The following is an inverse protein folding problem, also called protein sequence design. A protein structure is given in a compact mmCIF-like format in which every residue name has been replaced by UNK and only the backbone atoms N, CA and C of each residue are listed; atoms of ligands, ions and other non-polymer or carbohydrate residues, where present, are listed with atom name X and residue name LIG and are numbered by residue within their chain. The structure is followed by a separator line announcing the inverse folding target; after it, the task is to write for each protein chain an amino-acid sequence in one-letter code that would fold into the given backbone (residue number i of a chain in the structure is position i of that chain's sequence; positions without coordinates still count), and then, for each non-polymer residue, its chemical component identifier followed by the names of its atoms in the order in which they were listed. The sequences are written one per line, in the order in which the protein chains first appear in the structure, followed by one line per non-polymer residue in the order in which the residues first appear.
data_IF_842905501400
#
_entry.id   IF_842905501400
#
_cell.length_a   1.000
_cell.length_b   1.000
_cell.length_c   1.000
_cell.angle_alpha   90.00
_cell.angle_beta   90.00
_cell.angle_gamma   90.00
#
_symmetry.space_group_name_H-M   'P 1'
#
loop_
_entity.id
_entity.type
_entity.pdbx_description
1 polymer ?
#
# COMPACT_ATOMS: atom_id res chain seq x y z
N UNK A 1 24.58 45.29 30.52
CA UNK A 1 25.72 44.65 29.53
C UNK A 1 24.83 44.76 28.11
N UNK A 2 25.37 45.64 27.30
CA UNK A 2 25.40 45.32 26.22
C UNK A 2 25.71 44.20 25.30
N UNK A 3 24.89 43.32 24.82
CA UNK A 3 25.69 42.06 23.67
C UNK A 3 26.23 42.72 22.68
N UNK A 4 27.52 41.93 22.05
CA UNK A 4 28.23 42.33 20.91
C UNK A 4 27.20 42.13 19.69
N UNK A 5 27.35 42.73 18.36
CA UNK A 5 26.55 42.83 17.01
C UNK A 5 27.02 40.88 16.93
N UNK A 6 28.44 40.68 16.97
CA UNK A 6 28.32 38.90 17.22
C UNK A 6 27.54 37.93 17.88
N UNK A 7 27.75 38.41 19.24
CA UNK A 7 26.56 37.36 20.18
C UNK A 7 25.36 37.28 19.92
N UNK A 8 24.51 38.83 19.18
CA UNK A 8 23.65 38.85 18.57
C UNK A 8 23.08 37.71 17.12
N UNK A 9 24.04 38.36 16.55
CA UNK A 9 23.54 37.14 15.05
C UNK A 9 24.19 35.82 15.95
N UNK A 10 25.08 35.39 16.26
CA UNK A 10 24.95 33.95 16.88
C UNK A 10 23.92 33.56 17.47
N UNK A 11 23.03 34.20 18.96
CA UNK A 11 21.61 33.56 19.19
C UNK A 11 21.09 33.77 17.99
N UNK A 12 20.63 34.81 17.03
CA UNK A 12 19.59 34.85 16.34
C UNK A 12 19.72 33.31 15.29
N UNK A 13 21.08 33.22 14.91
CA UNK A 13 21.15 32.39 13.92
C UNK A 13 20.78 30.88 14.68
N UNK A 14 21.49 30.65 16.15
CA UNK A 14 20.72 29.02 16.99
C UNK A 14 19.53 28.85 17.14
N UNK A 15 18.72 30.28 17.18
CA UNK A 15 17.47 30.79 17.30
C UNK A 15 16.53 30.18 16.14
N UNK A 16 17.07 30.08 14.89
CA UNK A 16 16.50 29.88 13.76
C UNK A 16 16.91 28.52 13.40
N UNK A 17 18.23 27.83 13.54
CA UNK A 17 18.37 27.07 13.48
C UNK A 17 17.82 26.00 14.16
N UNK A 18 17.60 26.17 15.70
CA UNK A 18 16.62 25.40 16.31
C UNK A 18 15.61 25.17 16.42
N UNK A 19 14.71 26.62 15.59
CA UNK A 19 13.15 26.82 15.24
C UNK A 19 13.34 25.41 14.01
N UNK A 20 14.16 25.65 12.69
CA UNK A 20 14.49 24.63 11.58
C UNK A 20 14.76 23.23 11.90
N UNK A 21 15.37 23.02 13.11
CA UNK A 21 15.74 21.87 13.81
C UNK A 21 14.31 21.02 14.08
N UNK A 22 13.77 21.86 15.28
CA UNK A 22 12.17 21.75 15.44
C UNK A 22 11.09 21.19 14.99
N UNK A 23 11.07 22.37 13.84
CA UNK A 23 10.20 21.84 12.78
C UNK A 23 10.33 20.71 11.85
N UNK A 24 11.84 20.37 11.52
CA UNK A 24 12.05 19.54 10.63
C UNK A 24 11.91 17.91 11.43
N UNK A 25 12.04 17.84 12.47
CA UNK A 25 12.35 16.77 13.43
C UNK A 25 10.88 16.56 14.62
N UNK A 26 10.25 17.71 14.48
CA UNK A 26 8.71 17.39 15.00
C UNK A 26 8.42 15.80 15.16
N UNK A 27 7.88 15.06 15.94
CA UNK A 27 7.21 13.95 15.74
C UNK A 27 5.81 14.17 15.67
N UNK A 28 5.01 13.59 14.38
CA UNK A 28 3.62 13.51 13.91
C UNK A 28 3.07 13.40 15.84
N UNK A 29 2.00 14.03 15.44
CA UNK A 29 0.97 13.97 16.26
C UNK A 29 0.58 12.29 16.53
N UNK A 30 -0.22 11.79 17.35
CA UNK A 30 -0.76 10.51 16.90
C UNK A 30 -2.53 10.84 16.54
N UNK A 31 -2.37 10.14 15.38
CA UNK A 31 -3.71 10.59 15.03
C UNK A 31 -4.56 8.96 14.88
N UNK A 32 -6.07 9.19 15.37
CA UNK A 32 -6.82 8.35 15.79
C UNK A 32 -6.35 6.70 15.57
N UNK A 33 -5.94 6.34 16.83
CA UNK A 33 -5.90 5.00 17.13
C UNK A 33 -6.64 3.81 16.90
N UNK A 34 -6.25 2.62 16.85
CA UNK A 34 -7.25 1.57 16.86
C UNK A 34 -7.26 0.13 17.69
N UNK A 35 -7.89 -0.39 18.21
CA UNK A 35 -7.78 -1.65 18.71
C UNK A 35 -7.42 -2.63 18.26
N UNK A 36 -6.20 -2.97 17.61
CA UNK A 36 -6.05 -4.54 17.57
C UNK A 36 -4.31 -5.12 17.90
N UNK A 37 -4.69 -6.48 18.73
CA UNK A 37 -4.05 -6.91 19.39
C UNK A 37 -2.35 -7.47 17.65
N UNK A 38 -1.19 -7.70 18.33
CA UNK A 38 0.13 -7.63 17.56
C UNK A 38 0.07 -9.23 17.64
N UNK A 39 0.92 -9.81 16.68
CA UNK A 39 1.32 -11.07 16.94
C UNK A 39 3.10 -10.28 17.73
N UNK A 40 3.47 -10.96 19.00
CA UNK A 40 4.15 -10.63 19.57
C UNK A 40 5.86 -10.86 18.63
N UNK A 41 5.63 -12.05 18.07
CA UNK A 41 7.02 -12.43 16.92
C UNK A 41 6.43 -11.96 15.53
N UNK A 42 5.43 -12.38 15.28
CA UNK A 42 5.01 -12.01 13.74
C UNK A 42 4.79 -13.40 13.67
N UNK A 43 3.49 -13.42 12.59
CA UNK A 43 2.24 -14.23 12.04
C UNK A 43 3.19 -14.22 10.62
N UNK A 44 4.11 -13.25 10.00
CA UNK A 44 4.60 -13.88 8.57
C UNK A 44 5.77 -14.56 8.65
N UNK A 45 5.97 -15.20 7.10
CA UNK A 45 6.89 -16.36 6.85
C UNK A 45 8.59 -15.75 7.09
N UNK A 46 8.86 -16.49 6.71
CA UNK A 46 10.75 -16.22 7.41
C UNK A 46 11.17 -14.94 6.24
N UNK A 47 11.64 -13.84 6.98
CA UNK A 47 11.73 -12.61 5.98
C UNK A 47 13.01 -12.96 4.76
N UNK A 48 13.95 -14.16 5.01
CA UNK A 48 14.40 -14.84 3.99
C UNK A 48 15.64 -13.67 3.69
N UNK A 49 16.14 -13.03 4.85
CA UNK A 49 16.78 -11.35 4.31
C UNK A 49 18.39 -11.79 3.93
N UNK A 50 18.81 -13.09 3.68
CA UNK A 50 20.31 -13.44 3.45
C UNK A 50 20.25 -12.41 1.37
N UNK A 51 18.76 -12.89 1.17
CA UNK A 51 18.73 -12.09 -0.19
C UNK A 51 18.73 -10.39 -0.22
N UNK A 52 18.80 -10.43 0.89
CA UNK A 52 18.96 -8.55 1.22
C UNK A 52 20.47 -8.38 1.02
N UNK A 53 20.81 -7.15 -0.03
CA UNK A 53 21.80 -6.13 0.16
C UNK A 53 22.20 -5.48 1.77
N UNK A 54 23.13 -6.23 2.50
CA UNK A 54 23.72 -6.53 3.72
C UNK A 54 24.18 -4.31 3.64
N UNK A 55 23.72 -3.59 4.81
CA UNK A 55 24.43 -2.39 5.06
C UNK A 55 25.91 -2.33 5.33
N UNK A 56 26.39 -1.26 4.51
CA UNK A 56 27.79 -0.76 4.61
C UNK A 56 28.32 0.30 5.47
N UNK A 57 26.90 0.80 6.60
CA UNK A 57 27.54 1.96 7.12
C UNK A 57 26.51 1.52 8.23
N UNK A 58 25.55 2.56 8.85
CA UNK A 58 24.59 2.85 9.81
C UNK A 58 23.54 2.63 9.65
N UNK A 59 22.12 2.39 9.29
CA UNK A 59 21.02 2.18 8.81
C UNK A 59 19.91 2.23 9.76
N UNK A 60 18.59 2.37 9.20
CA UNK A 60 17.50 2.43 9.71
C UNK A 60 16.37 1.21 9.40
N UNK A 61 15.65 0.18 9.84
CA UNK A 61 14.81 -0.37 10.12
C UNK A 61 13.53 0.24 10.07
N UNK A 62 12.38 0.52 8.81
CA UNK A 62 11.40 1.26 9.43
C UNK A 62 10.25 0.12 9.22
N UNK A 63 9.56 -0.37 10.21
CA UNK A 63 8.93 -1.21 9.98
C UNK A 63 7.04 -1.34 10.75
N UNK A 64 6.44 -2.65 10.86
CA UNK A 64 4.73 -2.21 11.97
C UNK A 64 4.87 -3.59 12.56
N UNK A 65 3.93 -3.77 13.69
CA UNK A 65 3.60 -5.02 14.12
C UNK A 65 4.95 -5.07 15.51
N UNK A 66 5.29 -6.20 15.94
CA UNK A 66 6.31 -6.98 16.95
C UNK A 66 7.58 -7.38 16.74
N UNK A 67 8.66 -8.13 17.12
CA UNK A 67 9.56 -8.52 17.51
C UNK A 67 10.70 -8.62 16.27
N UNK A 68 9.80 -8.96 15.20
CA UNK A 68 10.10 -9.00 13.63
C UNK A 68 11.49 -8.27 13.13
N UNK A 69 10.88 -6.83 13.76
CA UNK A 69 11.73 -5.24 13.19
C UNK A 69 13.05 -5.74 13.59
N UNK A 70 13.37 -6.06 15.06
CA UNK A 70 14.42 -6.26 15.44
C UNK A 70 15.49 -7.69 15.59
N UNK A 71 14.53 -8.62 14.74
CA UNK A 71 15.01 -9.43 14.49
C UNK A 71 15.59 -9.42 12.74
N UNK A 72 15.09 -8.89 11.72
CA UNK A 72 15.26 -8.10 11.05
C UNK A 72 16.55 -7.36 10.76
N UNK A 73 16.95 -6.51 11.77
CA UNK A 73 17.95 -5.78 11.89
C UNK A 73 19.33 -6.12 12.41
N UNK A 74 19.17 -7.41 13.15
CA UNK A 74 19.79 -8.07 13.75
C UNK A 74 20.94 -8.80 12.34
N UNK A 75 19.73 -9.31 11.57
CA UNK A 75 20.04 -10.07 10.42
C UNK A 75 21.06 -9.44 9.44
N UNK A 76 20.12 -8.10 9.40
CA UNK A 76 21.20 -7.11 8.64
C UNK A 76 21.94 -6.66 8.86
N UNK A 77 22.62 -6.68 10.34
CA UNK A 77 23.77 -6.29 11.16
C UNK A 77 24.90 -7.46 11.02
N UNK A 78 24.06 -8.94 10.31
CA UNK A 78 25.08 -10.13 10.21
C UNK A 78 26.46 -9.92 10.24
N UNK A 79 27.57 -10.27 11.55
CA UNK A 79 28.99 -9.94 11.28
C UNK A 79 29.68 -9.16 11.98
N UNK A 80 28.72 -7.82 12.20
CA UNK A 80 29.25 -6.43 12.96
C UNK A 80 27.81 -5.77 13.34
N UNK A 81 28.23 -6.64 15.07
CA UNK A 81 27.35 -6.08 16.28
C UNK A 81 27.37 -4.85 16.60
N UNK A 82 28.32 -3.73 15.98
CA UNK A 82 28.83 -2.43 16.50
C UNK A 82 27.76 -1.19 15.81
N UNK A 83 26.99 -2.14 14.56
CA UNK A 83 26.49 -1.23 13.90
C UNK A 83 25.02 -1.34 14.95
N UNK A 84 24.44 -0.22 15.20
CA UNK A 84 23.08 -0.06 16.08
C UNK A 84 22.85 0.79 14.97
N UNK A 85 21.62 -0.31 14.09
CA UNK A 85 20.38 0.84 13.58
C UNK A 85 19.18 1.32 14.85
N UNK A 86 18.64 2.35 13.78
CA UNK A 86 17.44 3.19 14.71
C UNK A 86 16.30 2.34 13.83
N UNK A 87 15.24 1.42 14.83
CA UNK A 87 14.27 0.94 14.50
C UNK A 87 12.73 2.04 14.74
N UNK A 88 12.04 2.28 13.22
CA UNK A 88 11.29 3.12 13.87
C UNK A 88 9.79 2.07 13.61
N UNK A 89 9.47 1.91 14.34
CA UNK A 89 7.74 1.40 14.58
C UNK A 89 6.60 2.57 13.98
N UNK A 90 6.11 2.01 12.98
CA UNK A 90 5.10 2.91 12.27
C UNK A 90 3.56 1.84 12.63
N UNK A 91 2.76 2.36 13.44
CA UNK A 91 1.98 1.45 13.53
C UNK A 91 0.56 2.42 14.15
N UNK A 92 -0.46 2.36 13.60
CA UNK A 92 -1.63 2.72 14.13
C UNK A 92 -2.59 2.06 15.44
N UNK A 93 -1.90 0.78 15.94
CA UNK A 93 -2.64 -0.45 16.83
C UNK A 93 -1.86 0.34 18.41
N UNK A 94 -2.87 0.61 19.29
CA UNK A 94 -2.93 0.77 20.50
C UNK A 94 -2.06 -0.19 21.20
N UNK A 95 -2.49 -1.38 20.94
CA UNK A 95 -1.66 -2.43 21.38
C UNK A 95 -0.47 -2.93 21.42
N UNK A 96 0.00 -2.56 19.95
CA UNK A 96 1.61 -2.83 19.55
C UNK A 96 2.29 -1.72 20.32
N UNK A 97 1.64 -0.29 20.36
CA UNK A 97 2.32 0.72 21.60
C UNK A 97 2.83 0.17 22.89
N UNK A 98 1.37 -0.25 23.30
CA UNK A 98 1.00 -0.93 25.06
C UNK A 98 2.51 -1.86 24.61
N UNK A 99 2.26 -3.17 23.81
CA UNK A 99 3.65 -4.22 23.58
C UNK A 99 4.90 -3.62 23.75
N UNK A 100 5.34 -2.49 23.35
CA UNK A 100 6.41 -2.27 22.82
C UNK A 100 6.75 -1.32 24.24
N UNK A 101 6.21 -0.90 24.81
CA UNK A 101 6.39 -0.13 26.08
C UNK A 101 6.46 -1.45 27.29
N UNK A 102 5.30 -2.16 27.63
CA UNK A 102 5.83 -3.41 28.20
C UNK A 102 7.30 -3.75 28.16
N UNK A 103 7.19 -4.35 26.41
CA UNK A 103 8.54 -4.61 26.32
C UNK A 103 9.96 -4.06 26.80
N UNK A 104 10.08 -2.85 26.11
CA UNK A 104 11.23 -2.18 26.87
C UNK A 104 11.06 -2.00 28.38
N UNK A 105 9.88 -2.07 28.95
CA UNK A 105 9.73 -2.04 30.88
C UNK A 105 10.78 -2.84 31.26
N UNK A 106 10.50 -4.10 30.56
CA UNK A 106 11.23 -5.34 30.73
C UNK A 106 12.35 -5.64 30.76
N UNK A 107 13.51 -4.51 29.71
CA UNK A 107 14.64 -4.81 28.96
C UNK A 107 15.04 -3.94 29.99
N UNK A 108 14.18 -3.04 30.70
CA UNK A 108 15.11 -1.90 31.35
C UNK A 108 15.59 -2.44 32.90
N UNK A 109 14.35 -3.31 33.03
CA UNK A 109 14.95 -4.23 34.60
C UNK A 109 15.66 -5.20 34.62
N UNK A 110 15.87 -5.70 33.24
CA UNK A 110 17.14 -6.90 33.04
C UNK A 110 18.43 -6.60 33.07
N UNK A 111 19.32 -6.78 34.04
CA UNK A 111 20.72 -6.59 33.59
C UNK A 111 21.15 -8.11 32.90
N UNK A 112 20.99 -9.14 32.67
CA UNK A 112 21.70 -10.05 32.07
C UNK A 112 20.65 -11.03 31.19
N UNK A 113 21.15 -11.95 30.38
CA UNK A 113 19.74 -13.01 30.16
C UNK A 113 18.93 -13.66 30.71
N UNK A 114 19.99 -13.93 32.45
CA UNK A 114 19.08 -14.99 33.46
C UNK A 114 17.70 -13.98 34.35
N UNK A 115 18.36 -12.49 34.26
CA UNK A 115 17.62 -11.81 34.97
C UNK A 115 16.57 -11.20 34.03
N UNK A 116 16.32 -11.42 32.46
CA UNK A 116 15.49 -10.89 31.47
C UNK A 116 14.69 -12.24 31.64
N UNK A 117 14.94 -13.48 31.57
CA UNK A 117 13.65 -14.96 31.67
C UNK A 117 12.70 -15.07 33.54
N UNK A 118 13.77 -14.69 34.10
CA UNK A 118 13.09 -14.70 35.39
C UNK A 118 12.33 -13.03 35.76
N UNK A 119 12.81 -12.09 34.94
CA UNK A 119 11.81 -10.74 35.43
C UNK A 119 10.32 -11.30 34.15
N UNK A 120 10.55 -11.83 33.47
CA UNK A 120 9.63 -12.06 32.14
C UNK A 120 8.20 -13.18 32.66
N UNK A 121 8.63 -13.66 33.52
CA UNK A 121 7.81 -14.95 34.45
C UNK A 121 6.72 -14.20 34.97
N UNK A 122 7.32 -12.76 35.43
CA UNK A 122 6.33 -11.95 36.60
C UNK A 122 5.63 -10.74 35.56
N UNK A 123 6.46 -10.14 34.84
CA UNK A 123 6.29 -9.19 33.89
C UNK A 123 4.90 -8.96 33.54
N UNK A 124 4.20 -7.43 33.33
CA UNK A 124 3.33 -6.83 33.03
C UNK A 124 2.90 -7.44 31.41
N UNK A 125 3.45 -7.59 30.94
CA UNK A 125 3.85 -7.96 29.26
C UNK A 125 3.00 -9.42 29.27
N UNK A 126 3.64 -10.16 29.92
CA UNK A 126 3.01 -11.39 29.78
C UNK A 126 1.51 -11.82 30.38
N UNK A 127 1.06 -10.61 31.55
CA UNK A 127 -0.33 -10.64 31.71
C UNK A 127 -0.96 -9.41 30.83
N UNK A 128 -0.20 -9.09 29.88
CA UNK A 128 -1.43 -8.18 29.22
C UNK A 128 -1.96 -8.98 28.13
N UNK A 129 -3.02 -7.96 27.33
CA UNK A 129 -3.55 -8.44 26.62
C UNK A 129 -3.28 -8.47 25.04
N UNK A 130 -2.37 -7.58 24.95
CA UNK A 130 -1.74 -6.48 23.37
C UNK A 130 -1.18 -7.25 22.58
N UNK A 131 -0.72 -8.61 22.81
CA UNK A 131 -0.52 -9.63 21.55
C UNK A 131 -1.41 -10.59 21.68
N UNK A 132 -1.43 -11.48 20.74
CA UNK A 132 -1.91 -12.69 20.51
C UNK A 132 -1.07 -13.79 21.09
N UNK A 133 -1.27 -14.94 21.41
CA UNK A 133 -0.38 -15.69 21.63
C UNK A 133 -0.66 -16.60 20.30
N UNK A 134 -0.06 -17.53 19.68
CA UNK A 134 -0.28 -18.24 18.23
C UNK A 134 -0.47 -19.74 18.47
N UNK A 135 -0.66 -20.08 20.06
CA UNK A 135 -1.05 -21.11 20.41
C UNK A 135 -2.85 -21.06 20.20
N UNK A 136 -3.43 -20.31 20.38
CA UNK A 136 -4.84 -19.76 19.95
C UNK A 136 -4.97 -20.39 18.86
N UNK A 137 -4.47 -20.56 18.03
CA UNK A 137 -4.79 -20.68 16.43
C UNK A 137 -4.59 -22.70 16.86
N UNK A 138 -5.42 -22.98 17.42
CA UNK A 138 -5.71 -23.92 17.60
C UNK A 138 -5.28 -25.30 16.09
N UNK A 139 -4.13 -26.08 17.33
CA UNK A 139 -3.42 -27.01 16.09
C UNK A 139 -2.48 -26.46 14.83
N UNK A 140 -1.41 -25.83 15.20
CA UNK A 140 -0.25 -25.28 14.07
C UNK A 140 0.13 -26.52 13.07
N UNK A 141 0.07 -27.83 13.62
CA UNK A 141 0.65 -28.98 12.37
C UNK A 141 -0.45 -28.70 11.82
N UNK A 142 -1.90 -29.19 12.51
CA UNK A 142 -3.18 -29.63 11.50
C UNK A 142 -3.81 -28.68 10.62
N UNK A 143 -3.66 -27.12 10.62
CA UNK A 143 -3.88 -25.73 10.09
C UNK A 143 -3.09 -25.73 9.06
N UNK A 144 -1.47 -26.00 9.15
CA UNK A 144 -0.34 -25.79 8.60
C UNK A 144 -0.90 -27.05 7.54
N UNK A 145 -0.79 -28.22 7.79
CA UNK A 145 -0.61 -29.15 6.92
C UNK A 145 -2.32 -29.15 6.04
N UNK A 146 -3.54 -28.53 6.76
CA UNK A 146 -4.49 -28.67 5.61
C UNK A 146 -4.43 -27.79 4.89
N UNK A 147 -3.55 -26.73 4.99
CA UNK A 147 -3.56 -25.29 3.99
C UNK A 147 -2.19 -26.09 2.99
N UNK A 148 -1.32 -26.80 3.33
CA UNK A 148 -0.21 -27.21 2.40
C UNK A 148 0.59 -26.28 2.82
N UNK A 149 0.88 -25.76 3.71
CA UNK A 149 2.05 -24.94 4.01
C UNK A 149 3.31 -25.28 5.09
N UNK A 150 4.45 -24.88 4.79
CA UNK A 150 5.63 -25.50 5.59
C UNK A 150 5.52 -24.98 7.02
N UNK A 151 5.23 -25.45 8.24
CA UNK A 151 5.43 -24.85 8.98
C UNK A 151 7.10 -24.13 9.87
N UNK A 152 8.34 -24.65 9.02
CA UNK A 152 9.16 -24.76 9.54
C UNK A 152 9.54 -23.20 8.55
N UNK A 153 8.69 -23.13 7.70
CA UNK A 153 8.99 -21.52 7.09
C UNK A 153 8.17 -20.20 8.05
N UNK A 154 7.89 -20.73 9.34
CA UNK A 154 7.87 -19.38 9.89
C UNK A 154 8.56 -19.51 11.49
N UNK A 155 8.48 -18.30 12.37
CA UNK A 155 9.10 -18.19 13.89
C UNK A 155 8.41 -19.00 14.80
N UNK A 156 9.01 -20.05 15.51
CA UNK A 156 8.25 -19.87 17.06
C UNK A 156 7.74 -18.54 17.21
N UNK A 157 6.61 -18.45 17.54
CA UNK A 157 5.77 -17.30 18.09
C UNK A 157 5.53 -17.33 19.52
N UNK A 158 5.93 -18.39 20.54
CA UNK A 158 6.38 -18.47 21.74
C UNK A 158 7.42 -17.67 22.43
N UNK A 159 7.09 -16.28 22.86
CA UNK A 159 8.15 -15.13 22.90
C UNK A 159 9.31 -15.76 24.13
N UNK A 160 8.89 -16.55 24.58
CA UNK A 160 10.15 -17.15 25.91
C UNK A 160 11.37 -17.51 25.21
N UNK A 161 10.67 -19.15 23.77
CA UNK A 161 11.88 -19.75 23.00
C UNK A 161 12.41 -18.30 21.55
N UNK A 162 11.39 -17.57 21.36
CA UNK A 162 12.22 -16.50 20.50
C UNK A 162 13.42 -15.55 21.24
N UNK A 163 12.95 -15.34 22.11
CA UNK A 163 14.19 -14.74 23.25
C UNK A 163 15.18 -15.71 23.39
N UNK A 164 14.84 -16.91 23.90
CA UNK A 164 16.63 -17.81 23.77
C UNK A 164 16.95 -18.05 22.61
N UNK A 165 16.30 -18.45 21.58
CA UNK A 165 17.35 -18.41 20.15
C UNK A 165 17.95 -17.61 19.71
N UNK A 166 17.24 -15.89 19.88
CA UNK A 166 18.11 -14.97 19.64
C UNK A 166 18.96 -14.01 20.58
N UNK A 167 19.33 -14.64 21.93
CA UNK A 167 19.80 -14.51 22.47
C UNK A 167 20.88 -15.52 22.53
N UNK A 168 20.90 -16.85 22.50
CA UNK A 168 21.56 -18.03 22.09
C UNK A 168 22.52 -17.85 23.12
N UNK A 169 22.12 -17.78 24.19
CA UNK A 169 22.77 -17.95 25.59
C UNK A 169 23.96 -17.01 26.02
N UNK A 170 23.97 -15.67 24.51
CA UNK A 170 25.54 -14.89 24.27
C UNK A 170 25.16 -13.54 25.00
N UNK A 171 25.19 -13.63 25.98
CA UNK A 171 25.29 -11.98 27.16
C UNK A 171 25.65 -10.68 26.11
N UNK A 172 26.35 -10.59 25.08
CA UNK A 172 26.02 -9.14 23.80
C UNK A 172 25.18 -9.54 23.12
N UNK A 173 24.87 -10.63 22.74
CA UNK A 173 23.62 -10.35 22.03
C UNK A 173 21.76 -9.88 23.11
N UNK A 174 21.72 -10.14 24.08
CA UNK A 174 21.18 -9.27 24.98
C UNK A 174 21.42 -8.04 25.47
N UNK A 175 22.58 -7.63 25.41
CA UNK A 175 23.42 -6.08 25.32
C UNK A 175 23.04 -5.24 24.39
N UNK A 176 23.09 -6.13 22.60
CA UNK A 176 23.25 -5.59 21.62
C UNK A 176 21.29 -5.21 21.50
N UNK A 177 20.26 -6.00 21.86
CA UNK A 177 19.03 -6.10 21.79
C UNK A 177 18.44 -5.41 23.23
N UNK A 178 18.93 -5.05 24.36
CA UNK A 178 18.33 -4.24 25.24
C UNK A 178 18.50 -2.94 24.69
N UNK A 179 19.95 -2.43 24.30
CA UNK A 179 20.00 -1.31 23.35
C UNK A 179 19.43 -1.14 22.15
N UNK A 180 19.32 -2.02 21.31
CA UNK A 180 18.12 -1.80 19.94
C UNK A 180 16.92 -1.13 20.75
N UNK A 181 16.00 -2.15 21.47
CA UNK A 181 14.79 -1.79 21.59
C UNK A 181 14.90 -0.97 22.95
N UNK A 182 15.93 -0.32 23.91
CA UNK A 182 15.39 0.77 24.98
C UNK A 182 15.99 2.15 24.24
N UNK A 183 17.07 2.14 23.65
CA UNK A 183 17.82 3.23 22.98
C UNK A 183 17.00 3.37 21.61
N UNK A 184 17.45 2.43 20.95
CA UNK A 184 17.17 2.83 19.66
C UNK A 184 16.24 2.86 18.43
N UNK A 185 14.91 2.10 19.18
CA UNK A 185 13.21 2.03 18.83
C UNK A 185 12.87 2.85 18.91
N UNK A 186 12.03 3.81 18.08
CA UNK A 186 10.84 4.59 18.28
C UNK A 186 9.62 4.65 17.38
N UNK A 187 8.81 4.85 18.42
CA UNK A 187 7.45 4.14 18.27
C UNK A 187 6.75 5.45 17.27
N UNK A 188 6.18 5.39 16.58
CA UNK A 188 5.24 6.43 15.92
C UNK A 188 3.59 5.71 15.83
N UNK A 189 3.10 6.61 16.46
CA UNK A 189 1.61 6.40 16.76
C UNK A 189 0.99 6.73 15.52
N UNK A 190 0.62 6.30 13.85
CA UNK A 190 0.50 6.98 13.30
C UNK A 190 -0.15 5.32 11.75
N UNK A 191 -0.65 5.81 10.49
CA UNK A 191 -0.75 4.95 9.59
C UNK A 191 0.12 5.47 8.58
N UNK A 192 0.47 4.07 8.19
CA UNK A 192 1.55 3.79 6.95
C UNK A 192 1.01 5.19 5.44
N UNK A 193 -0.04 5.57 5.78
CA UNK A 193 -0.76 6.70 4.50
C UNK A 193 -0.25 8.15 5.14
N UNK A 194 0.25 8.14 6.13
CA UNK A 194 0.05 9.70 7.00
C UNK A 194 1.54 10.27 6.10
N UNK A 195 1.61 11.02 5.32
CA UNK A 195 2.92 12.02 5.19
C UNK A 195 4.06 12.56 5.69
N UNK A 196 3.36 13.00 6.61
CA UNK A 196 4.17 13.49 7.68
C UNK A 196 5.15 12.57 8.61
N UNK A 197 4.78 11.28 8.46
CA UNK A 197 5.19 10.30 9.44
C UNK A 197 6.19 9.72 8.34
N UNK A 198 6.05 10.04 7.21
CA UNK A 198 7.71 9.39 6.29
C UNK A 198 8.47 10.48 6.18
N UNK A 199 7.74 12.08 6.36
CA UNK A 199 8.79 12.87 6.72
C UNK A 199 9.41 13.25 7.32
N UNK A 200 8.78 12.62 8.51
CA UNK A 200 9.74 12.41 9.77
C UNK A 200 11.35 11.80 9.81
N UNK A 201 10.71 10.96 9.48
CA UNK A 201 11.66 9.51 9.28
C UNK A 201 12.85 9.98 8.22
N UNK A 202 12.46 10.39 6.94
CA UNK A 202 13.54 10.54 6.22
C UNK A 202 14.09 11.97 6.80
N UNK A 203 13.72 13.28 7.54
CA UNK A 203 14.23 13.82 8.11
C UNK A 203 15.82 13.58 8.60
N UNK A 204 15.01 12.20 9.76
CA UNK A 204 16.50 11.47 10.62
C UNK A 204 17.45 10.74 9.95
N UNK A 205 16.73 10.31 8.75
CA UNK A 205 17.48 8.86 7.96
C UNK A 205 19.01 9.82 6.91
N UNK A 206 17.91 10.79 6.23
CA UNK A 206 19.11 12.22 5.99
C UNK A 206 20.05 12.44 6.40
N UNK A 207 19.81 13.55 7.81
CA UNK A 207 20.65 13.71 8.49
C UNK A 207 21.66 12.70 9.03
N UNK A 208 21.44 11.67 9.46
CA UNK A 208 22.50 11.14 9.66
C UNK A 208 22.96 10.18 8.51
N UNK A 209 22.50 10.13 7.18
CA UNK A 209 22.71 9.46 6.10
C UNK A 209 22.90 7.60 5.81
N UNK A 210 21.66 7.58 6.77
CA UNK A 210 21.39 5.98 7.19
C UNK A 210 20.99 5.45 5.67
N UNK A 211 21.55 4.27 5.42
CA UNK A 211 20.28 3.30 4.11
C UNK A 211 19.09 2.65 4.89
N UNK A 212 17.99 2.69 4.45
CA UNK A 212 16.93 2.97 4.95
C UNK A 212 16.41 1.34 4.46
N UNK A 213 15.77 0.58 5.49
CA UNK A 213 14.92 -0.67 5.20
C UNK A 213 13.93 -0.94 5.26
N UNK A 214 12.84 -0.94 4.69
CA UNK A 214 11.24 -0.83 4.96
C UNK A 214 10.74 -2.62 5.23
N UNK A 215 9.79 -2.77 6.05
CA UNK A 215 9.09 -4.05 6.43
C UNK A 215 7.91 -3.64 6.80
N UNK A 216 6.81 -3.29 5.83
CA UNK A 216 5.23 -2.77 6.06
C UNK A 216 4.43 -4.22 6.27
N UNK A 217 5.34 -5.41 5.94
CA UNK A 217 4.78 -6.79 6.39
C UNK A 217 3.79 -6.84 4.83
N UNK A 218 2.07 -6.82 5.59
CA UNK A 218 1.25 -7.34 4.30
C UNK A 218 -0.11 -6.20 4.31
N UNK A 219 -0.13 -5.08 5.15
CA UNK A 219 -0.36 -3.42 5.08
C UNK A 219 -0.99 -3.24 3.41
N UNK A 220 -0.36 -3.42 2.50
CA UNK A 220 -0.87 -3.34 1.43
C UNK A 220 -2.34 -3.96 1.03
N UNK A 221 -2.61 -4.98 1.18
CA UNK A 221 -3.57 -5.96 0.98
C UNK A 221 -4.56 -5.57 1.56
N UNK A 222 -4.70 -5.07 3.26
CA UNK A 222 -5.93 -4.73 3.84
C UNK A 222 -6.16 -3.06 3.02
N UNK A 223 -5.81 -2.63 2.94
CA UNK A 223 -6.19 -0.85 2.53
C UNK A 223 -7.31 -1.27 0.99
N UNK A 224 -8.16 -0.40 1.91
CA UNK A 224 -9.48 -0.57 1.37
C UNK A 224 -9.74 -0.35 -0.23
N UNK A 225 -9.06 1.18 -0.90
CA UNK A 225 -8.90 1.61 -1.75
C UNK A 225 -8.02 1.80 -2.31
N UNK A 226 -7.80 2.13 -3.66
CA UNK A 226 -6.42 2.58 -4.22
C UNK A 226 -6.06 3.51 -4.31
N UNK A 227 -6.58 4.98 -3.68
CA UNK A 227 -6.01 5.94 -3.30
C UNK A 227 -5.00 5.68 -1.65
N UNK A 228 -5.83 4.73 -0.78
CA UNK A 228 -4.55 4.54 0.10
C UNK A 228 -3.54 3.67 -0.18
N UNK A 229 -3.67 2.29 -1.28
CA UNK A 229 -2.46 1.95 -1.63
C UNK A 229 -1.72 3.18 -2.08
N UNK A 230 -2.33 3.95 -2.94
CA UNK A 230 -0.85 4.68 -3.73
C UNK A 230 -0.33 5.38 -2.90
N UNK A 231 -1.03 6.15 -2.01
CA UNK A 231 -0.21 6.48 -1.20
C UNK A 231 1.26 6.02 0.41
N UNK A 232 0.46 4.68 0.64
CA UNK A 232 1.11 3.96 0.97
C UNK A 232 2.65 3.40 0.59
N UNK A 233 2.57 2.88 -1.02
CA UNK A 233 3.45 3.48 -1.06
C UNK A 233 4.17 4.50 -1.83
N UNK A 234 3.82 5.06 -1.77
CA UNK A 234 4.77 6.65 -2.13
C UNK A 234 5.06 7.08 -1.20
N UNK A 235 4.94 6.83 0.65
CA UNK A 235 5.27 7.26 1.11
C UNK A 235 6.40 6.18 1.70
N UNK A 236 6.68 4.83 1.09
CA UNK A 236 7.84 4.10 1.30
C UNK A 236 8.78 4.57 0.54
N UNK A 237 8.72 5.04 -0.78
CA UNK A 237 9.41 5.27 -2.10
C UNK A 237 10.07 6.79 -1.76
N UNK A 238 8.85 7.43 -1.22
CA UNK A 238 9.94 8.11 -0.30
C UNK A 238 11.00 8.53 0.46
N UNK A 239 11.07 7.47 1.46
CA UNK A 239 12.28 6.98 2.41
C UNK A 239 13.22 6.70 1.05
N UNK A 240 13.42 6.25 0.22
CA UNK A 240 14.45 5.81 -0.86
C UNK A 240 14.93 4.58 -0.54
N UNK A 241 13.95 3.40 -0.01
CA UNK A 241 14.75 2.71 0.86
C UNK A 241 16.25 1.37 -0.53
N UNK A 242 16.90 1.05 0.46
CA UNK A 242 17.49 -0.22 -0.18
C UNK A 242 16.96 -1.32 -0.39
N UNK A 243 15.96 -2.02 0.26
CA UNK A 243 14.91 -2.74 0.31
C UNK A 243 13.55 -2.43 0.99
N UNK A 244 12.46 -3.20 0.47
CA UNK A 244 11.40 -3.50 1.21
C UNK A 244 10.73 -4.98 0.48
N UNK A 245 10.16 -5.17 2.35
CA UNK A 245 10.16 -6.67 2.61
C UNK A 245 8.65 -6.47 2.65
N UNK A 246 7.79 -6.94 1.80
CA UNK A 246 6.20 -7.35 1.75
C UNK A 246 6.09 -8.77 1.85
N UNK A 247 4.95 -9.02 2.91
CA UNK A 247 4.34 -10.35 2.83
C UNK A 247 2.90 -10.64 2.27
N UNK A 248 2.27 -11.29 1.39
CA UNK A 248 1.14 -11.63 0.55
C UNK A 248 0.19 -11.27 2.15
N UNK A 249 -1.00 -10.99 1.79
CA UNK A 249 -2.56 -11.42 2.28
C UNK A 249 -2.66 -12.39 2.03
N UNK A 250 -3.34 -13.26 3.14
CA UNK A 250 -4.39 -14.46 2.90
C UNK A 250 -5.87 -14.29 3.58
N UNK A 251 -6.79 -13.85 3.01
CA UNK A 251 -8.00 -13.69 2.99
C UNK A 251 -8.68 -15.01 3.44
N UNK A 252 -8.34 -15.95 3.34
CA UNK A 252 -8.40 -17.44 3.37
C UNK A 252 -8.21 -17.78 5.34
N UNK A 253 -7.24 -17.97 5.04
CA UNK A 253 -6.63 -17.82 6.38
C UNK A 253 -6.19 -16.97 7.23
N UNK A 254 -5.71 -16.16 6.92
CA UNK A 254 -5.56 -14.89 7.92
C UNK A 254 -3.80 -14.92 7.89
N UNK A 255 -3.43 -16.08 7.80
CA UNK A 255 -1.40 -15.94 7.68
C UNK A 255 -0.82 -15.98 6.90
N UNK A 256 -0.20 -14.96 6.19
CA UNK A 256 0.83 -14.42 4.86
C UNK A 256 1.78 -15.53 4.95
N UNK A 257 1.81 -16.63 3.90
CA UNK A 257 2.64 -17.23 2.74
C UNK A 257 3.87 -16.99 2.33
N UNK A 258 3.71 -16.04 1.52
CA UNK A 258 4.70 -15.34 0.45
C UNK A 258 5.37 -14.36 0.89
N UNK A 259 6.68 -13.96 1.38
CA UNK A 259 7.41 -12.86 0.99
C UNK A 259 8.10 -12.26 -0.32
N UNK A 260 7.80 -11.19 -0.42
CA UNK A 260 8.52 -10.13 -1.28
C UNK A 260 9.68 -9.28 -1.23
N UNK A 261 10.45 -9.32 -1.85
CA UNK A 261 11.84 -8.47 -1.38
C UNK A 261 11.55 -7.79 -3.33
N UNK A 262 11.93 -6.09 -2.76
CA UNK A 262 11.99 -5.20 -3.91
C UNK A 262 12.67 -4.50 -3.25
N UNK A 263 13.92 -4.13 -4.51
CA UNK A 263 15.29 -3.67 -4.05
C UNK A 263 14.84 -1.91 -4.75
N UNK A 264 15.64 -0.97 -4.63
CA UNK A 264 15.87 0.00 -5.02
C UNK A 264 15.50 0.15 -6.75
N UNK A 265 14.82 1.17 -6.67
CA UNK A 265 14.20 1.34 -7.89
C UNK A 265 13.25 0.35 -8.76
N UNK A 266 12.99 -0.75 -8.29
CA UNK A 266 12.61 -2.10 -9.02
C UNK A 266 10.79 -1.52 -8.26
N UNK A 267 10.37 -1.30 -6.85
CA UNK A 267 9.37 -1.07 -6.27
C UNK A 267 8.77 -0.22 -6.64
N UNK A 268 8.59 0.85 -7.44
CA UNK A 268 8.09 1.80 -8.08
C UNK A 268 7.16 0.89 -9.74
N UNK A 269 8.46 0.17 -10.24
CA UNK A 269 7.73 -0.54 -11.64
C UNK A 269 6.93 -1.58 -11.39
N UNK A 270 7.57 -2.17 -10.41
CA UNK A 270 6.11 -3.56 -9.98
C UNK A 270 5.21 -2.64 -9.22
N UNK A 271 4.92 -1.72 -8.60
CA UNK A 271 3.92 -0.94 -8.46
C UNK A 271 3.09 -0.31 -9.84
N UNK A 272 3.51 -0.06 -10.72
CA UNK A 272 2.89 0.70 -11.73
C UNK A 272 2.30 -0.51 -12.30
N UNK A 273 2.94 -1.56 -12.29
CA UNK A 273 2.52 -2.97 -12.53
C UNK A 273 1.71 -3.70 -12.41
N UNK A 274 1.04 -3.65 -11.21
CA UNK A 274 0.32 -4.29 -10.14
C UNK A 274 -0.86 -3.13 -10.28
N UNK A 275 -0.80 -1.77 -10.34
CA UNK A 275 -1.83 -1.11 -9.82
C UNK A 275 -2.47 -1.47 -11.59
N UNK A 276 -2.08 -1.55 -12.51
CA UNK A 276 -2.26 -1.82 -13.81
C UNK A 276 -3.37 -2.79 -14.04
N UNK A 277 -2.93 -3.65 -13.64
CA UNK A 277 -3.03 -5.17 -13.67
C UNK A 277 -4.56 -5.19 -12.53
N UNK A 278 -4.65 -4.55 -11.61
CA UNK A 278 -5.50 -4.71 -10.97
C UNK A 278 -6.56 -4.22 -11.64
N UNK A 279 -6.40 -2.50 -12.14
CA UNK A 279 -7.29 -1.99 -13.03
C UNK A 279 -8.08 -2.42 -14.07
N UNK A 280 -6.91 -3.97 -14.74
CA UNK A 280 -7.79 -4.68 -15.46
C UNK A 280 -8.18 -6.07 -15.08
N UNK A 281 -8.09 -6.53 -14.17
CA UNK A 281 -8.96 -7.62 -13.50
C UNK A 281 -10.52 -6.87 -12.97
N UNK A 282 -9.86 -5.36 -12.06
CA UNK A 282 -11.60 -5.08 -11.92
C UNK A 282 -12.78 -4.97 -13.17
N UNK A 283 -11.59 -4.26 -14.46
CA UNK A 283 -12.61 -4.36 -15.50
C UNK A 283 -13.35 -5.42 -16.16
N UNK A 284 -12.53 -6.27 -16.17
CA UNK A 284 -12.80 -7.89 -16.45
C UNK A 284 -13.75 -8.18 -15.81
N UNK A 285 -14.29 -8.39 -14.11
CA UNK A 285 -14.99 -8.31 -13.49
C UNK A 285 -16.44 -7.48 -13.75
N UNK A 286 -16.54 -6.26 -13.46
CA UNK A 286 -17.42 -5.14 -14.41
C UNK A 286 -17.77 -5.99 -15.77
N UNK A 287 -16.67 -5.89 -16.48
CA UNK A 287 -17.21 -6.41 -17.98
C UNK A 287 -17.91 -7.90 -18.10
N UNK A 288 -17.65 -8.67 -17.03
CA UNK A 288 -18.54 -10.01 -16.62
C UNK A 288 -19.69 -9.89 -15.95
N UNK A 289 -19.72 -9.39 -15.02
CA UNK A 289 -21.04 -8.70 -14.76
C UNK A 289 -22.15 -8.33 -15.16
N UNK A 290 -21.44 -7.46 -16.16
CA UNK A 290 -22.75 -6.14 -17.10
C UNK A 290 -23.25 -7.39 -17.97
N UNK A 291 -22.59 -8.63 -18.78
CA UNK A 291 -22.71 -9.30 -19.61
C UNK A 291 -23.34 -10.34 -19.40
N UNK A 292 -23.41 -10.93 -17.95
CA UNK A 292 -24.41 -11.83 -17.24
C UNK A 292 -25.49 -12.00 -16.77
N UNK A 293 -25.66 -10.21 -16.24
CA UNK A 293 -26.94 -9.69 -15.27
C UNK A 293 -28.03 -9.11 -15.59
N UNK A 294 -27.73 -8.54 -16.75
CA UNK A 294 -28.10 -7.05 -17.62
C UNK A 294 -27.97 -6.72 -18.90
N UNK A 295 -28.30 -7.59 -20.16
CA UNK A 295 -28.05 -7.63 -20.92
C UNK A 295 -28.70 -8.59 -22.02
N UNK A 296 -29.25 -7.59 -23.52
CA UNK A 296 -29.54 -8.65 -24.77
C UNK A 296 -28.52 -9.33 -25.50
N UNK A 297 -28.52 -10.43 -25.96
CA UNK A 297 -27.97 -11.47 -26.70
C UNK A 297 -26.86 -10.70 -27.28
N UNK A 298 -27.62 -9.74 -28.37
CA UNK A 298 -26.77 -8.45 -29.05
C UNK A 298 -25.35 -7.90 -28.35
N UNK A 299 -25.93 -7.07 -27.09
CA UNK A 299 -24.66 -6.08 -26.50
C UNK A 299 -24.08 -7.27 -26.02
N UNK A 300 -24.27 -8.39 -25.17
CA UNK A 300 -23.64 -9.33 -24.81
C UNK A 300 -22.27 -9.86 -25.97
N UNK A 301 -22.27 -10.06 -26.91
CA UNK A 301 -21.34 -10.05 -28.27
C UNK A 301 -20.66 -8.45 -28.40
N UNK A 302 -21.33 -7.54 -27.83
CA UNK A 302 -20.36 -6.10 -27.89
C UNK A 302 -19.49 -5.81 -26.91
N UNK A 303 -20.22 -6.82 -25.21
CA UNK A 303 -19.31 -6.84 -24.36
C UNK A 303 -18.20 -7.62 -24.40
N UNK A 304 -17.82 -8.75 -25.56
CA UNK A 304 -16.95 -9.67 -25.46
C UNK A 304 -15.97 -8.86 -26.17
N UNK A 305 -16.13 -7.70 -26.92
CA UNK A 305 -15.23 -6.70 -27.83
C UNK A 305 -15.15 -5.55 -27.01
N UNK A 306 -14.95 -5.33 -25.37
CA UNK A 306 -14.38 -4.14 -24.96
C UNK A 306 -13.22 -4.53 -24.08
N UNK A 307 -12.03 -4.03 -24.77
CA UNK A 307 -10.32 -4.03 -24.00
C UNK A 307 -9.82 -2.83 -22.89
N UNK A 308 -11.04 -1.74 -23.37
CA UNK A 308 -10.51 -0.85 -21.78
C UNK A 308 -12.05 0.11 -21.27
N UNK A 309 -11.86 0.41 -20.54
CA UNK A 309 -12.90 1.24 -19.76
C UNK A 309 -13.64 1.97 -20.70
N UNK A 310 -13.30 3.02 -21.82
CA UNK A 310 -14.00 3.70 -22.84
C UNK A 310 -14.65 2.93 -23.50
N UNK A 311 -14.60 1.68 -24.23
CA UNK A 311 -15.04 0.82 -24.94
C UNK A 311 -16.52 0.49 -24.03
N UNK A 312 -16.28 -0.21 -22.58
CA UNK A 312 -17.14 -0.63 -21.34
C UNK A 312 -18.38 0.59 -21.77
N UNK A 313 -17.79 1.98 -20.83
CA UNK A 313 -18.59 3.13 -21.47
C UNK A 313 -19.16 3.11 -22.41
N UNK A 314 -18.74 2.86 -23.66
CA UNK A 314 -19.61 3.16 -24.95
C UNK A 314 -20.99 2.09 -24.93
N UNK A 315 -20.26 0.64 -24.74
CA UNK A 315 -21.27 -0.21 -24.58
C UNK A 315 -22.70 -0.64 -23.52
N UNK A 316 -22.28 0.04 -22.53
CA UNK A 316 -23.31 0.27 -21.40
C UNK A 316 -24.06 1.19 -21.94
N UNK A 317 -23.79 2.37 -22.52
CA UNK A 317 -24.93 3.68 -22.64
C UNK A 317 -25.14 3.59 -23.97
N UNK A 318 -25.23 2.54 -24.54
CA UNK A 318 -25.77 2.10 -26.05
C UNK A 318 -27.45 1.49 -25.36
N UNK A 319 -28.53 2.39 -25.88
CA UNK A 319 -30.18 2.17 -25.68
C UNK A 319 -30.71 0.95 -26.16
N UNK A 320 -31.23 0.16 -25.57
CA UNK A 320 -32.41 -0.96 -25.95
C UNK A 320 -33.34 -0.01 -26.33
N UNK A 321 -34.22 -0.78 -27.13
CA UNK A 321 -35.55 0.14 -27.67
C UNK A 321 -36.73 -1.05 -27.03
N UNK A 322 -36.90 -0.15 -25.88
CA UNK A 322 -38.31 -0.73 -25.62
C UNK A 322 -39.01 1.09 -25.84
N UNK A 323 -40.39 0.95 -26.06
CA UNK A 323 -41.38 1.83 -26.15
C UNK A 323 -41.73 3.21 -25.35
N UNK A 324 -40.79 3.33 -24.28
CA UNK A 324 -41.40 4.08 -23.65
C UNK A 324 -40.32 5.18 -23.05
N UNK A 325 -40.05 6.45 -23.10
CA UNK A 325 -38.93 7.13 -22.54
C UNK A 325 -38.32 7.56 -20.89
N UNK A 326 -37.23 6.65 -20.57
CA UNK A 326 -36.06 7.27 -19.92
C UNK A 326 -34.97 7.18 -20.15
N UNK A 327 -34.58 8.36 -19.73
CA UNK A 327 -33.00 8.63 -20.88
C UNK A 327 -31.45 7.56 -19.82
N UNK A 328 -31.78 6.13 -19.91
CA UNK A 328 -31.07 5.45 -18.91
C UNK A 328 -30.85 3.92 -19.63
N UNK A 329 -29.89 3.35 -20.15
CA UNK A 329 -29.85 1.91 -19.62
C UNK A 329 -29.68 1.23 -18.93
N UNK A 330 -30.12 -0.08 -18.59
CA UNK A 330 -30.14 -0.80 -17.06
C UNK A 330 -28.49 -1.29 -17.07
N UNK A 331 -27.91 -1.39 -18.52
CA UNK A 331 -26.14 -1.50 -18.08
C UNK A 331 -25.60 -0.42 -17.89
N UNK A 332 -25.91 1.09 -18.30
CA UNK A 332 -25.21 2.18 -17.96
C UNK A 332 -25.74 2.37 -17.05
N UNK A 333 -26.99 2.58 -15.86
CA UNK A 333 -27.08 2.75 -14.93
C UNK A 333 -26.22 1.74 -13.55
N UNK A 334 -25.93 0.05 -13.97
CA UNK A 334 -25.16 -0.19 -13.54
C UNK A 334 -23.91 -0.33 -13.23
N UNK A 335 -23.32 0.23 -14.47
CA UNK A 335 -22.24 0.38 -14.56
C UNK A 335 -21.71 1.87 -13.74
N UNK A 336 -22.88 2.96 -13.70
CA UNK A 336 -22.31 3.81 -13.22
C UNK A 336 -22.62 3.68 -11.69
N UNK A 337 -23.10 2.24 -10.95
CA UNK A 337 -22.89 2.20 -9.53
C UNK A 337 -22.23 1.21 -9.36
N UNK A 338 -21.36 0.21 -9.80
CA UNK A 338 -20.40 0.09 -10.10
C UNK A 338 -18.91 0.89 -9.63
N UNK A 339 -18.70 1.79 -11.36
CA UNK A 339 -17.41 2.66 -10.55
C UNK A 339 -17.64 3.53 -9.69
N UNK A 340 -19.08 4.15 -8.74
CA UNK A 340 -19.08 4.76 -7.28
C UNK A 340 -18.56 3.71 -6.18
N UNK A 341 -18.56 2.52 -6.06
CA UNK A 341 -17.59 1.78 -5.15
C UNK A 341 -16.36 1.64 -5.04
N UNK A 342 -15.89 2.16 -3.74
CA UNK A 342 -14.55 2.58 -3.65
C UNK A 342 -13.73 1.03 -3.61
N UNK A 343 -14.61 -0.27 -4.31
CA UNK A 343 -13.36 -0.85 -4.55
C UNK A 343 -13.14 -0.86 -6.21
N UNK A 344 -13.86 -0.12 -6.67
CA UNK A 344 -13.23 -0.04 -8.28
C UNK A 344 -12.59 1.83 -8.60
N UNK A 345 -12.45 2.28 -7.32
CA UNK A 345 -11.78 4.11 -7.47
C UNK A 345 -10.71 4.39 -8.31
N UNK A 346 -9.97 3.19 -8.88
CA UNK A 346 -8.77 3.54 -9.67
C UNK A 346 -9.46 3.85 -11.27
N UNK A 347 -10.39 3.14 -11.69
CA UNK A 347 -11.07 2.99 -12.77
C UNK A 347 -11.53 4.48 -12.96
N UNK A 348 -12.69 4.70 -11.75
CA UNK A 348 -13.77 5.82 -11.36
C UNK A 348 -12.42 7.35 -11.87
N UNK A 349 -11.24 7.17 -11.30
CA UNK A 349 -10.20 8.03 -11.65
C UNK A 349 -9.93 8.60 -13.06
N UNK A 350 -10.28 7.35 -14.12
CA UNK A 350 -9.83 7.63 -15.17
C UNK A 350 -10.98 8.32 -16.12
N UNK A 351 -12.16 8.58 -15.42
CA UNK A 351 -13.57 9.16 -16.27
C UNK A 351 -13.29 10.35 -15.10
N UNK A 352 -13.00 10.64 -14.00
CA UNK A 352 -12.80 11.54 -12.80
C UNK A 352 -11.81 12.31 -12.07
N UNK A 353 -10.54 12.70 -12.72
CA UNK A 353 -9.54 12.60 -11.83
C UNK A 353 -9.65 13.39 -10.53
N UNK A 354 -10.22 14.24 -10.16
CA UNK A 354 -9.90 14.33 -8.51
C UNK A 354 -11.73 13.27 -7.98
N UNK A 355 -11.86 12.27 -8.37
CA UNK A 355 -12.13 11.01 -7.23
C UNK A 355 -13.98 11.34 -6.92
N UNK A 356 -14.45 12.38 -7.12
CA UNK A 356 -15.86 12.90 -7.13
C UNK A 356 -17.04 11.51 -8.06
N UNK A 357 -18.23 11.09 -7.20
CA UNK A 357 -18.96 10.98 -7.96
C UNK A 357 -19.21 10.61 -9.51
N UNK A 358 -19.47 9.82 -10.11
CA UNK A 358 -19.89 9.63 -11.62
C UNK A 358 -20.94 9.63 -12.03
N UNK A 359 -21.23 10.64 -13.12
CA UNK A 359 -22.69 10.55 -13.30
C UNK A 359 -22.55 9.93 -15.15
N UNK A 360 -23.92 9.39 -15.28
CA UNK A 360 -24.46 9.40 -16.46
C UNK A 360 -23.77 10.38 -17.69
N UNK A 361 -23.85 10.95 -17.53
CA UNK A 361 -22.89 12.01 -18.80
C UNK A 361 -21.79 12.36 -18.39
N UNK A 362 -20.77 12.09 -17.17
CA UNK A 362 -19.51 11.28 -17.74
C UNK A 362 -19.11 10.05 -17.69
N UNK A 363 -20.13 9.07 -18.01
CA UNK A 363 -19.58 7.86 -18.76
C UNK A 363 -19.60 7.84 -19.97
N UNK A 364 -20.95 8.88 -21.24
CA UNK A 364 -21.20 8.77 -22.18
C UNK A 364 -20.39 9.94 -22.74
N UNK A 365 -19.79 10.85 -21.88
CA UNK A 365 -18.33 12.13 -22.41
C UNK A 365 -17.32 11.10 -22.41
N UNK A 366 -16.91 10.43 -21.66
CA UNK A 366 -15.74 9.58 -21.53
C UNK A 366 -15.95 8.82 -22.29
N UNK A 367 -16.90 7.71 -23.02
CA UNK A 367 -16.69 7.17 -24.21
C UNK A 367 -16.54 7.19 -25.72
N UNK A 368 -17.39 8.79 -25.56
CA UNK A 368 -17.00 9.56 -26.94
C UNK A 368 -15.24 10.06 -26.54
N UNK A 369 -15.27 11.06 -26.20
CA UNK A 369 -13.96 11.35 -25.96
C UNK A 369 -12.74 11.63 -24.74
N UNK A 370 -12.89 10.60 -23.71
CA UNK A 370 -12.02 10.01 -22.96
C UNK A 370 -11.90 11.46 -22.20
N UNK A 371 -13.12 12.55 -21.55
CA UNK A 371 -13.13 13.27 -21.10
C UNK A 371 -14.04 13.25 -20.10
N UNK A 372 -14.33 13.74 -18.53
CA UNK A 372 -15.32 14.11 -17.63
C UNK A 372 -15.77 15.29 -18.74
N UNK A 373 -17.49 15.10 -18.30
CA UNK A 373 -18.29 16.41 -18.94
C UNK A 373 -18.07 17.06 -18.02
N UNK A 374 -18.02 18.63 -18.85
CA UNK A 374 -18.18 20.07 -17.88
C UNK A 374 -19.43 20.23 -17.37
N UNK A 375 -20.58 19.28 -17.56
CA UNK A 375 -21.69 20.48 -16.86
C UNK A 375 -21.44 20.28 -15.34
N UNK A 376 -22.37 21.18 -15.02
CA UNK A 376 -22.58 21.10 -13.28
C UNK A 376 -23.99 20.35 -12.75
N UNK A 377 -24.95 21.38 -12.74
CA UNK A 377 -26.18 21.37 -12.43
C UNK A 377 -27.00 20.46 -13.33
N UNK A 378 -27.40 21.19 -14.55
CA UNK A 378 -27.85 20.84 -15.60
C UNK A 378 -27.10 20.07 -16.84
N UNK A 379 -27.64 19.70 -17.34
CA UNK A 379 -27.01 19.18 -19.10
C UNK A 379 -26.83 20.65 -19.75
N UNK A 380 -25.87 20.47 -20.25
CA UNK A 380 -25.01 21.67 -21.01
C UNK A 380 -25.66 20.76 -22.82
N UNK A 381 -25.25 21.60 -23.77
CA UNK A 381 -25.89 21.11 -25.18
C UNK A 381 -24.85 19.97 -25.55
N UNK A 382 -23.53 19.98 -25.24
CA UNK A 382 -22.88 18.78 -25.47
C UNK A 382 -23.02 17.66 -24.83
N UNK A 383 -23.82 17.27 -23.55
CA UNK A 383 -24.59 16.43 -23.09
C UNK A 383 -25.63 15.65 -23.59
N UNK A 384 -26.73 16.71 -24.47
CA UNK A 384 -27.70 16.87 -25.03
C UNK A 384 -27.40 15.93 -26.40
N UNK A 385 -26.45 16.56 -27.05
CA UNK A 385 -25.94 15.49 -28.41
C UNK A 385 -25.51 14.05 -27.94
N UNK A 386 -24.78 14.11 -26.78
CA UNK A 386 -23.81 12.54 -26.49
C UNK A 386 -25.48 11.51 -26.59
N UNK A 387 -26.19 12.22 -25.82
CA UNK A 387 -27.27 11.36 -25.44
C UNK A 387 -28.02 10.78 -26.43
N UNK A 388 -28.27 11.52 -27.97
CA UNK A 388 -28.06 11.43 -29.09
C UNK A 388 -27.67 10.46 -29.90
N UNK A 389 -26.36 10.10 -29.66
CA UNK A 389 -24.99 9.17 -30.28
C UNK A 389 -25.46 8.19 -29.41
N UNK A 390 -26.08 7.85 -28.56
CA UNK A 390 -26.31 6.34 -27.62
C UNK A 390 -27.97 6.16 -27.99
N UNK A 391 -28.64 6.81 -28.88
CA UNK A 391 -29.95 6.70 -28.77
C UNK A 391 -30.14 5.87 -30.44
N UNK A 392 -31.05 5.27 -30.41
CA UNK A 392 -30.99 3.99 -31.63
C UNK A 392 -31.92 5.73 -32.52
N UNK A 393 -32.03 5.87 -33.33
CA UNK A 393 -33.14 6.61 -34.60
C UNK A 393 -32.99 5.68 -35.61
N UNK A 394 -33.73 5.87 -36.53
CA UNK A 394 -34.62 5.06 -37.52
C UNK A 394 -33.15 5.36 -38.79
N UNK A 395 -33.15 6.74 -38.95
CA UNK A 395 -32.53 7.51 -39.42
C UNK A 395 -30.86 7.64 -39.40
N UNK A 396 -30.63 7.75 -38.53
CA UNK A 396 -29.34 7.87 -38.37
C UNK A 396 -28.66 6.13 -38.41
N UNK A 397 -27.13 6.18 -38.61
CA UNK A 397 -26.18 4.90 -38.76
C UNK A 397 -26.36 4.20 -37.71
N UNK A 398 -26.42 2.83 -37.77
CA UNK A 398 -26.77 2.26 -35.97
C UNK A 398 -25.07 2.58 -35.38
N UNK A 399 -25.72 2.64 -33.71
CA UNK A 399 -24.34 3.10 -33.21
C UNK A 399 -23.42 2.20 -32.77
N UNK A 400 -23.78 0.89 -34.06
CA UNK A 400 -22.59 -0.11 -34.13
C UNK A 400 -21.53 0.39 -34.72
N UNK A 401 -22.07 1.01 -35.81
CA UNK A 401 -20.84 1.08 -36.87
C UNK A 401 -20.29 2.38 -36.18
N UNK A 402 -20.75 3.16 -35.67
CA UNK A 402 -19.90 4.18 -34.50
C UNK A 402 -19.24 3.11 -33.86
N UNK A 403 -19.57 2.48 -33.41
CA UNK A 403 -18.42 1.57 -32.24
C UNK A 403 -17.26 0.90 -33.03
N UNK A 404 -18.07 0.45 -34.44
CA UNK A 404 -17.13 -0.50 -35.29
C UNK A 404 -16.12 0.70 -35.79
N UNK A 405 -16.40 1.51 -36.79
CA UNK A 405 -15.78 2.65 -37.00
C UNK A 405 -14.43 2.95 -36.17
N UNK A 406 -14.93 3.52 -34.79
CA UNK A 406 -14.23 4.10 -33.89
C UNK A 406 -13.22 3.02 -33.55
N UNK A 407 -13.72 1.81 -33.50
CA UNK A 407 -12.60 0.44 -33.20
C UNK A 407 -11.24 0.72 -34.25
N UNK A 408 -12.09 0.48 -35.04
CA UNK A 408 -11.09 0.37 -36.47
C UNK A 408 -10.34 1.97 -36.86
N UNK A 409 -10.82 3.24 -36.34
CA UNK A 409 -9.84 4.29 -36.39
C UNK A 409 -8.78 3.88 -35.35
N UNK A 410 -9.13 3.36 -34.30
CA UNK A 410 -8.22 4.19 -33.28
C UNK A 410 -7.28 2.36 -33.25
N UNK A 411 -7.61 1.44 -34.05
CA UNK A 411 -6.46 0.09 -34.46
C UNK A 411 -5.33 0.60 -35.41
N UNK A 412 -6.23 1.39 -36.11
CA UNK A 412 -5.08 1.99 -37.64
C UNK A 412 -4.28 3.15 -37.03
N UNK A 413 -4.80 4.14 -35.88
CA UNK A 413 -3.91 5.04 -35.69
C UNK A 413 -2.53 4.33 -34.86
N UNK A 414 -2.92 3.36 -34.54
CA UNK A 414 -1.56 2.87 -33.38
C UNK A 414 -0.70 2.09 -34.48
N UNK A 415 -1.42 1.53 -35.88
CA UNK A 415 -0.38 0.81 -36.40
C UNK A 415 0.04 2.09 -37.73
N UNK A 416 0.01 3.83 -37.89
CA UNK A 416 0.25 4.57 -38.31
C UNK A 416 1.72 4.89 -36.88
N UNK A 417 1.45 5.16 -35.91
CA UNK A 417 2.45 5.43 -34.58
C UNK A 417 3.32 4.67 -34.39
N UNK A 418 3.64 2.86 -34.95
CA UNK A 418 4.33 2.19 -34.91
C UNK A 418 5.40 2.18 -36.13
N UNK A 419 4.37 2.62 -36.98
CA UNK A 419 5.78 2.24 -38.68
C UNK A 419 6.40 3.86 -38.40
N UNK A 420 5.77 4.57 -37.87
CA UNK A 420 6.50 6.73 -37.91
C UNK A 420 7.77 5.95 -36.59
N UNK A 421 7.60 5.09 -35.98
CA UNK A 421 8.58 4.98 -35.06
C UNK A 421 9.93 3.74 -35.58
N UNK A 422 9.43 3.35 -36.48
CA UNK A 422 10.40 2.41 -37.45
C UNK A 422 10.74 2.78 -38.33
N UNK A 423 10.57 4.10 -39.12
CA UNK A 423 11.05 4.76 -40.05
C UNK A 423 12.16 5.88 -39.75
N UNK A 424 12.87 6.15 -38.59
CA UNK A 424 14.24 6.89 -38.22
C UNK A 424 15.26 5.47 -38.22
N UNK A 425 15.27 4.80 -38.24
CA UNK A 425 16.61 4.00 -38.57
C UNK A 425 16.31 3.29 -39.83
N UNK A 426 17.22 4.26 -40.97
CA UNK A 426 17.16 3.71 -42.44
C UNK A 426 17.52 4.83 -43.60
N UNK A 427 18.71 5.87 -43.33
CA UNK A 427 19.05 6.60 -44.57
C UNK A 427 20.47 6.87 -43.86
N UNK A 428 21.06 6.40 -44.46
CA UNK A 428 22.66 6.85 -44.51
C UNK A 428 23.29 7.82 -45.95
#
# INVERSE_FOLDING_TARGET
MKLSKEEAALIIWNFFKNSKIRKNFKKPNSDFLVKYPTFAVGNDPLLQTKKLIKPQKYFAVVGTGGLRNVFLAKELTSERLTLNPHIFIVDNSSDVHEFWNLTKKLFIKSESCDDFFENYKNSELIKSNCFRKFSNLKNENLYFNKMGIDSESYHNNEITNFFKNFFNDKEENFKWIKNSIVNRLILIRQSWISHETFKFIKNICDYHSYDVYCYPSNIAEFLNNDDDIKKFHENINYLNPKAVIETSGCHQTGVPHKVHHYIQGVHSLVLDTKVELNKKIKLIKIKEYLQNSMTTEFKQILFDKCKNLKDLCFVSSLRQSDFFSQQSTTTGKELKRLLNLNENYLLKLEIHPNGDSVRMRDIRNYALYEQKSNSNYFFNNQDKENIKEFSFSKDKQEPTLIFTNNLKRLTSNVTLATAASQGVQGTR
#
